data_IF_065489698494
#
_entry.id   IF_065489698494
#
_cell.length_a   1.000
_cell.length_b   1.000
_cell.length_c   1.000
_cell.angle_alpha   90.00
_cell.angle_beta   90.00
_cell.angle_gamma   90.00
#
_symmetry.space_group_name_H-M   'P 1'
#
loop_
_entity.id
_entity.type
_entity.pdbx_description
1 polymer ?
#
# COMPACT_ATOMS: atom_id res chain seq x y z
N UNK A 1 4.44 0.32 -4.04
CA UNK A 1 3.94 1.19 -5.10
C UNK A 1 5.47 0.69 -6.35
N UNK A 2 6.91 0.52 -6.17
CA UNK A 2 7.48 0.25 -7.21
C UNK A 2 7.62 -0.48 -8.36
N UNK A 3 7.01 -1.65 -8.28
CA UNK A 3 6.66 -2.38 -9.82
C UNK A 3 5.91 -1.29 -10.65
N UNK A 4 4.67 -0.86 -10.24
CA UNK A 4 3.85 -0.01 -10.53
C UNK A 4 4.52 0.91 -11.41
N UNK A 5 5.92 1.66 -10.93
CA UNK A 5 6.87 2.84 -11.85
C UNK A 5 7.31 2.10 -12.81
N UNK A 6 7.79 0.95 -12.20
CA UNK A 6 8.89 0.77 -13.55
C UNK A 6 7.86 0.41 -15.06
N UNK A 7 6.39 -0.50 -14.61
CA UNK A 7 5.38 -0.84 -15.47
C UNK A 7 4.78 0.76 -16.23
N UNK A 8 4.54 1.64 -15.49
CA UNK A 8 3.67 2.94 -15.99
C UNK A 8 5.08 3.84 -16.83
N UNK A 9 6.64 3.73 -16.46
CA UNK A 9 7.88 3.78 -17.69
C UNK A 9 7.83 3.34 -18.45
N UNK A 10 7.46 1.96 -18.56
CA UNK A 10 7.44 0.97 -20.04
C UNK A 10 6.25 1.59 -20.59
N UNK A 11 5.18 2.08 -20.03
CA UNK A 11 4.20 2.07 -20.56
C UNK A 11 4.20 3.38 -21.27
N UNK A 12 4.36 3.97 -21.08
CA UNK A 12 4.77 5.73 -21.32
C UNK A 12 5.97 5.59 -22.22
N UNK A 13 7.59 5.13 -22.43
CA UNK A 13 7.43 4.95 -23.14
C UNK A 13 7.35 4.33 -24.64
N UNK A 14 6.76 2.90 -24.86
CA UNK A 14 6.37 2.11 -25.62
C UNK A 14 5.11 3.46 -26.04
N UNK A 15 4.10 4.14 -25.67
CA UNK A 15 3.07 5.55 -26.22
C UNK A 15 3.54 6.13 -26.76
N UNK A 16 5.21 6.47 -26.97
CA UNK A 16 5.74 7.48 -27.42
C UNK A 16 6.40 7.09 -28.35
N UNK A 17 7.06 5.82 -28.47
CA UNK A 17 7.88 5.13 -29.87
C UNK A 17 7.35 4.60 -30.91
N UNK A 18 5.98 4.13 -30.59
CA UNK A 18 5.39 2.95 -31.17
C UNK A 18 4.29 3.73 -31.99
N UNK A 19 3.67 3.37 -33.31
CA UNK A 19 1.66 3.66 -33.89
C UNK A 19 0.89 3.34 -33.04
N UNK A 20 0.44 4.60 -32.38
CA UNK A 20 -0.77 4.30 -31.71
C UNK A 20 -1.83 3.09 -31.66
N UNK A 21 -2.27 2.09 -31.53
CA UNK A 21 -3.22 1.15 -31.53
C UNK A 21 -4.84 1.52 -32.22
N UNK A 22 -5.36 2.64 -31.11
CA UNK A 22 -6.56 3.47 -31.54
C UNK A 22 -6.62 4.09 -30.71
N UNK A 23 -7.45 5.60 -31.09
CA UNK A 23 -8.08 6.45 -29.87
C UNK A 23 -8.92 6.50 -29.74
N UNK A 24 -9.05 6.85 -28.69
CA UNK A 24 -10.44 6.88 -27.34
C UNK A 24 -10.73 7.96 -27.19
N UNK A 25 -12.26 8.52 -27.52
CA UNK A 25 -12.51 9.90 -27.77
C UNK A 25 -12.59 10.37 -26.64
N UNK A 26 -12.26 9.81 -25.10
CA UNK A 26 -12.02 10.27 -24.24
C UNK A 26 -11.15 10.20 -23.35
N UNK A 27 -10.02 9.62 -23.56
CA UNK A 27 -9.25 8.17 -22.37
C UNK A 27 -7.67 8.72 -23.75
N UNK A 28 -7.69 9.10 -24.42
CA UNK A 28 -6.83 9.59 -25.68
C UNK A 28 -6.12 8.20 -26.33
N UNK A 29 -5.14 8.23 -26.17
CA UNK A 29 -4.01 7.20 -27.53
C UNK A 29 -3.88 6.21 -26.62
N UNK A 30 -4.46 4.66 -27.13
CA UNK A 30 -4.30 3.39 -26.03
C UNK A 30 -2.96 3.27 -26.74
N UNK A 31 -1.72 2.63 -25.62
CA UNK A 31 -0.54 1.98 -25.70
C UNK A 31 -0.46 0.44 -26.14
N UNK A 32 0.27 0.13 -26.98
CA UNK A 32 0.05 -1.02 -26.89
C UNK A 32 1.05 -2.23 -26.26
N UNK A 33 0.41 -1.90 -25.28
CA UNK A 33 1.42 -2.56 -23.54
C UNK A 33 0.63 -3.44 -23.53
N UNK A 34 0.43 -5.20 -23.31
CA UNK A 34 0.29 -6.10 -22.64
C UNK A 34 -0.55 -6.19 -21.59
N UNK A 35 -1.29 -6.34 -21.25
CA UNK A 35 -2.00 -6.29 -20.04
C UNK A 35 -1.22 -7.77 -19.08
N UNK A 36 -0.67 -7.84 -19.11
CA UNK A 36 -0.10 -9.28 -18.17
C UNK A 36 0.60 -8.57 -17.30
N UNK A 37 1.00 -7.89 -17.65
CA UNK A 37 1.88 -6.96 -16.88
C UNK A 37 1.32 -6.29 -15.12
N UNK A 38 0.04 -6.05 -15.83
CA UNK A 38 -0.97 -5.92 -14.92
C UNK A 38 -1.36 -6.95 -13.70
N UNK A 39 -0.95 -8.36 -14.18
CA UNK A 39 -1.27 -9.40 -13.55
C UNK A 39 0.30 -9.41 -12.22
N UNK A 40 0.86 -9.24 -13.24
CA UNK A 40 2.29 -9.35 -11.84
C UNK A 40 2.60 -8.75 -10.90
N UNK A 41 1.96 -6.95 -11.25
CA UNK A 41 1.92 -6.33 -9.94
C UNK A 41 0.36 -6.22 -9.08
N UNK A 42 -0.43 -7.10 -9.40
CA UNK A 42 -1.45 -7.19 -8.88
C UNK A 42 -1.80 -8.39 -8.45
N UNK A 43 -0.59 -9.31 -8.26
CA UNK A 43 -0.14 -10.89 -7.75
C UNK A 43 0.94 -10.48 -6.34
N UNK A 44 1.97 -9.44 -6.70
CA UNK A 44 2.51 -8.78 -5.64
C UNK A 44 1.86 -8.73 -4.63
N UNK A 45 0.99 -7.11 -5.04
CA UNK A 45 0.15 -6.66 -3.80
C UNK A 45 -0.67 -7.80 -3.53
N UNK A 46 -1.33 -8.65 -3.61
CA UNK A 46 -2.40 -9.54 -3.10
C UNK A 46 -1.82 -10.18 -2.21
N UNK A 47 -0.30 -10.93 -2.25
CA UNK A 47 0.67 -11.93 -1.66
C UNK A 47 0.81 -10.18 0.07
N UNK A 48 1.35 -9.28 -0.81
CA UNK A 48 1.92 -8.48 0.61
C UNK A 48 0.66 -8.37 1.45
N UNK A 49 -0.98 -7.70 0.89
CA UNK A 49 -1.69 -7.47 1.95
C UNK A 49 -2.38 -9.22 2.39
N UNK A 50 -2.23 -10.25 1.88
CA UNK A 50 -2.53 -11.35 2.62
C UNK A 50 -1.39 -11.13 4.10
N UNK A 51 0.14 -11.37 3.48
CA UNK A 51 0.57 -11.54 4.64
C UNK A 51 0.79 -10.36 6.10
N UNK A 52 0.23 -8.96 5.49
CA UNK A 52 0.07 -8.01 6.06
C UNK A 52 -1.35 -8.66 7.25
N UNK A 53 -2.33 -8.99 6.79
CA UNK A 53 -3.65 -9.01 7.44
C UNK A 53 -3.46 -9.93 8.34
N UNK A 54 -2.84 -11.46 8.07
CA UNK A 54 -2.33 -12.49 8.99
C UNK A 54 -1.51 -11.77 10.14
N UNK A 55 -0.46 -11.47 10.15
CA UNK A 55 0.54 -10.74 10.93
C UNK A 55 -0.20 -10.06 11.68
N UNK A 56 -0.97 -9.19 11.32
CA UNK A 56 -2.01 -7.94 12.22
C UNK A 56 -3.06 -8.94 13.21
N UNK A 57 -3.65 -9.85 12.54
CA UNK A 57 -4.88 -10.68 13.53
C UNK A 57 -3.93 -11.64 14.34
N UNK A 58 -2.83 -12.55 14.13
CA UNK A 58 -1.86 -13.07 14.67
C UNK A 58 -1.49 -12.42 15.69
N UNK A 59 -1.06 -11.13 15.92
CA UNK A 59 -0.34 -10.23 16.41
C UNK A 59 -1.51 -10.08 17.57
N UNK A 60 -3.05 -9.33 17.46
CA UNK A 60 -3.78 -8.89 17.95
C UNK A 60 -4.22 -10.18 18.85
N UNK A 61 -4.63 -11.35 18.27
CA UNK A 61 -4.71 -12.22 18.78
C UNK A 61 -3.41 -12.52 20.24
N UNK A 62 -2.60 -12.09 20.29
CA UNK A 62 -1.00 -12.52 20.87
C UNK A 62 -1.29 -11.29 22.00
N UNK A 63 -1.56 -10.30 21.84
CA UNK A 63 -1.58 -9.39 22.59
C UNK A 63 -2.99 -8.75 23.33
N UNK A 64 -4.23 -8.82 22.20
CA UNK A 64 -5.16 -8.44 23.10
C UNK A 64 -5.47 -10.07 24.44
N UNK A 65 -6.04 -9.08 25.74
CA UNK A 65 -6.31 -10.45 26.67
C UNK A 65 -7.68 -11.13 25.75
N UNK A 66 -8.03 -12.15 26.05
CA UNK A 66 -9.09 -12.83 25.69
C UNK A 66 -10.83 -12.46 25.52
N UNK A 67 -10.67 -11.55 26.38
CA UNK A 67 -12.02 -10.92 26.30
C UNK A 67 -12.37 -9.58 25.84
N UNK A 68 -10.85 -9.14 24.82
CA UNK A 68 -10.77 -8.08 24.12
C UNK A 68 -10.85 -8.23 22.59
N UNK A 69 -10.83 -9.25 22.34
CA UNK A 69 -10.46 -10.06 21.11
C UNK A 69 -11.64 -9.33 20.24
N UNK A 70 -13.14 -8.81 20.24
CA UNK A 70 -14.53 -8.33 19.61
C UNK A 70 -13.61 -6.79 19.45
N UNK A 71 -13.16 -6.07 19.87
CA UNK A 71 -12.90 -5.06 20.50
C UNK A 71 -11.47 -4.96 18.92
N UNK A 72 -10.55 -5.58 19.39
CA UNK A 72 -9.61 -5.99 18.29
C UNK A 72 -10.05 -5.90 16.45
N UNK A 73 -10.83 -6.88 16.64
CA UNK A 73 -12.25 -6.68 15.03
C UNK A 73 -12.37 -5.79 14.98
N UNK A 74 -13.19 -4.87 16.07
CA UNK A 74 -13.61 -3.58 15.18
C UNK A 74 -12.44 -2.36 14.94
N UNK A 75 -11.45 -2.58 15.58
CA UNK A 75 -10.47 -1.88 15.19
C UNK A 75 -9.74 -2.30 13.62
N UNK A 76 -9.79 -3.46 13.59
CA UNK A 76 -9.66 -4.01 12.21
C UNK A 76 -10.38 -3.24 11.07
N UNK A 77 -11.89 -3.16 10.88
CA UNK A 77 -12.55 -3.14 10.37
C UNK A 77 -13.22 -1.27 10.17
N UNK A 78 -12.61 -0.82 11.59
CA UNK A 78 -12.22 0.83 11.24
C UNK A 78 -11.12 1.59 10.34
N UNK A 79 -9.78 0.58 10.80
CA UNK A 79 -8.89 1.14 9.62
C UNK A 79 -8.56 0.83 8.56
N UNK A 80 -9.69 0.18 8.18
CA UNK A 80 -10.32 -0.69 6.71
C UNK A 80 -11.09 0.50 6.38
N UNK A 81 -12.02 1.32 7.23
CA UNK A 81 -13.21 1.95 6.76
C UNK A 81 -12.02 3.90 6.69
N UNK A 82 -11.26 3.80 7.54
CA UNK A 82 -10.18 5.46 7.48
C UNK A 82 -9.57 4.98 6.45
N UNK A 83 -8.86 4.01 6.34
CA UNK A 83 -8.21 3.90 4.87
C UNK A 83 -8.72 4.74 3.57
N UNK A 84 -9.84 3.69 3.45
CA UNK A 84 -10.97 4.23 2.47
C UNK A 84 -11.22 5.81 1.99
N UNK A 85 -11.45 6.24 3.28
CA UNK A 85 -11.66 7.55 3.09
C UNK A 85 -10.54 8.27 3.12
N UNK A 86 -9.28 7.99 3.86
CA UNK A 86 -8.06 8.83 3.40
C UNK A 86 -7.88 8.67 2.16
N UNK A 87 -8.09 7.73 1.44
CA UNK A 87 -7.92 7.31 -0.15
C UNK A 87 -8.26 8.61 -1.34
N UNK A 88 -9.86 8.69 -0.48
CA UNK A 88 -10.47 9.91 -1.35
C UNK A 88 -9.73 11.20 -1.32
N UNK A 89 -9.74 11.03 0.32
CA UNK A 89 -9.44 12.62 0.56
C UNK A 89 -7.87 12.69 0.24
N UNK A 90 -6.81 12.20 -0.33
CA UNK A 90 -5.43 12.05 -0.96
C UNK A 90 -5.54 12.22 -2.24
N UNK A 91 -6.71 11.62 -2.99
CA UNK A 91 -6.76 11.99 -4.21
C UNK A 91 -7.35 13.49 -4.63
N UNK A 92 -8.21 13.95 -3.76
CA UNK A 92 -9.02 14.94 -3.69
C UNK A 92 -8.44 16.60 -3.33
N UNK A 93 -7.60 15.97 -2.64
CA UNK A 93 -6.21 17.12 -2.02
C UNK A 93 -4.73 17.03 -3.59
N UNK A 94 -4.87 15.65 -4.29
CA UNK A 94 -3.80 16.11 -5.31
C UNK A 94 -4.70 16.48 -6.73
N UNK A 95 -5.93 16.36 -6.90
CA UNK A 95 -6.83 17.05 -7.66
C UNK A 95 -6.77 18.42 -7.21
N UNK A 96 -7.30 18.86 -6.68
CA UNK A 96 -6.90 20.10 -5.96
C UNK A 96 -5.55 20.79 -6.18
N UNK A 97 -4.37 20.46 -5.65
CA UNK A 97 -3.13 20.67 -6.09
C UNK A 97 -2.96 20.68 -7.46
N UNK A 98 -2.73 19.97 -8.07
CA UNK A 98 -3.04 20.13 -9.82
C UNK A 98 -3.68 20.63 -11.10
N UNK A 99 -5.34 20.51 -9.97
CA UNK A 99 -6.30 21.28 -11.30
C UNK A 99 -5.72 22.43 -11.03
N UNK A 100 -5.14 23.44 -10.61
CA UNK A 100 -5.39 24.93 -10.56
C UNK A 100 -4.40 25.83 -11.39
N UNK A 101 -3.48 24.75 -11.91
CA UNK A 101 -2.10 25.49 -13.13
C UNK A 101 -2.28 24.80 -14.27
N UNK A 102 -2.09 25.95 -15.22
CA UNK A 102 -2.23 25.58 -16.41
C UNK A 102 -1.42 24.29 -17.12
N UNK A 103 -0.68 23.35 -16.40
CA UNK A 103 0.31 22.44 -16.60
C UNK A 103 -0.15 20.67 -16.70
N UNK A 104 -1.25 20.47 -16.43
CA UNK A 104 -1.83 19.49 -16.35
C UNK A 104 -1.88 18.97 -15.02
N UNK A 105 -3.72 17.99 -15.07
CA UNK A 105 -3.23 17.06 -13.70
C UNK A 105 -2.92 16.21 -13.81
N UNK A 106 -2.61 15.90 -12.92
CA UNK A 106 -1.90 14.20 -12.46
C UNK A 106 -2.57 13.05 -12.33
N UNK A 107 -3.99 13.18 -12.23
CA UNK A 107 -5.31 12.45 -12.72
C UNK A 107 -5.38 13.05 -14.22
N UNK A 108 -5.48 13.32 -14.98
CA UNK A 108 -6.38 13.58 -16.08
C UNK A 108 -6.97 12.40 -16.48
N UNK A 109 -7.90 12.61 -17.01
CA UNK A 109 -8.94 11.82 -17.63
C UNK A 109 -7.81 10.97 -19.34
N UNK A 110 -7.15 11.28 -19.67
CA UNK A 110 -6.14 11.14 -20.72
C UNK A 110 -5.14 10.79 -19.89
N UNK A 111 -4.62 9.45 -19.74
CA UNK A 111 -3.62 8.99 -18.77
C UNK A 111 -2.19 9.26 -19.59
N UNK A 112 -2.32 9.73 -20.47
CA UNK A 112 -0.83 10.08 -22.02
C UNK A 112 -0.16 11.33 -21.46
N UNK A 113 -1.80 12.12 -21.05
CA UNK A 113 -1.08 13.52 -21.01
C UNK A 113 -0.94 13.88 -19.59
N UNK A 114 -1.82 12.94 -18.27
CA UNK A 114 -1.71 12.92 -17.03
C UNK A 114 0.01 12.32 -16.55
N UNK A 115 0.29 12.86 -15.29
CA UNK A 115 1.81 12.75 -14.43
C UNK A 115 1.40 11.30 -13.94
N UNK A 116 1.06 10.42 -13.81
CA UNK A 116 0.53 9.49 -12.80
C UNK A 116 1.98 8.90 -12.60
N UNK A 117 2.95 9.17 -12.98
CA UNK A 117 4.93 8.83 -12.57
C UNK A 117 4.79 9.41 -11.35
N UNK A 118 3.90 10.58 -10.95
CA UNK A 118 4.46 11.86 -9.54
C UNK A 118 3.07 11.05 -8.47
N UNK A 119 2.18 10.67 -9.07
CA UNK A 119 0.83 9.74 -7.78
C UNK A 119 1.76 8.89 -7.28
N UNK A 120 2.23 7.86 -8.16
CA UNK A 120 3.02 7.27 -8.18
C UNK A 120 4.15 7.27 -6.94
N UNK A 121 4.98 8.24 -7.50
CA UNK A 121 6.08 8.73 -6.47
C UNK A 121 5.54 8.75 -4.83
N UNK A 122 4.33 9.89 -5.28
CA UNK A 122 3.27 10.33 -3.85
C UNK A 122 3.47 8.95 -2.76
N UNK A 123 2.58 8.29 -3.56
CA UNK A 123 2.24 7.15 -2.56
C UNK A 123 3.32 5.91 -2.22
N UNK A 124 4.56 6.12 -2.82
CA UNK A 124 5.71 5.27 -2.70
C UNK A 124 6.44 5.99 -1.23
N UNK A 125 6.31 7.44 -1.30
CA UNK A 125 7.07 7.48 -0.13
C UNK A 125 6.20 7.80 0.80
N UNK A 126 4.61 7.91 0.74
CA UNK A 126 3.98 7.62 2.26
C UNK A 126 4.24 6.52 2.10
N UNK A 127 4.54 5.13 1.71
CA UNK A 127 4.46 3.72 1.82
C UNK A 127 5.49 3.31 2.78
N UNK A 128 7.14 3.91 2.61
CA UNK A 128 8.07 4.37 3.24
C UNK A 128 8.09 5.30 4.60
N UNK A 129 7.28 5.77 4.70
CA UNK A 129 7.40 7.19 5.74
C UNK A 129 6.51 5.65 6.62
N UNK A 130 5.32 5.05 6.25
CA UNK A 130 4.29 4.21 6.97
C UNK A 130 5.77 3.02 7.69
N UNK A 131 6.14 2.48 7.05
CA UNK A 131 7.40 1.58 7.18
C UNK A 131 8.20 2.00 8.15
N UNK A 132 8.80 3.14 7.99
CA UNK A 132 9.72 3.97 8.99
C UNK A 132 8.90 4.11 10.19
N UNK A 133 7.63 4.68 9.97
CA UNK A 133 6.83 4.31 11.47
C UNK A 133 7.06 3.44 12.25
N UNK A 134 6.37 2.39 11.51
CA UNK A 134 6.38 1.06 11.87
C UNK A 134 7.89 0.48 11.98
N UNK A 135 8.69 0.62 11.91
CA UNK A 135 9.76 -0.24 12.58
C UNK A 135 10.22 0.52 13.79
N UNK A 136 9.90 2.11 13.79
CA UNK A 136 10.23 2.86 15.24
C UNK A 136 9.48 2.30 16.33
N UNK A 137 8.28 1.80 15.92
CA UNK A 137 7.07 1.31 17.01
C UNK A 137 7.64 0.27 17.19
N UNK A 138 7.95 -1.07 16.26
CA UNK A 138 8.58 -2.08 16.36
C UNK A 138 9.62 -2.08 17.31
N UNK A 139 10.51 -1.49 17.36
CA UNK A 139 11.70 -0.85 18.19
C UNK A 139 11.21 -0.92 19.37
N UNK A 140 10.23 -0.14 19.94
CA UNK A 140 10.33 0.36 20.82
C UNK A 140 9.19 -0.69 21.60
N UNK A 141 7.98 -1.27 20.93
CA UNK A 141 7.12 -2.29 21.64
C UNK A 141 8.16 -3.32 22.08
N UNK A 142 7.88 -3.35 23.27
CA UNK A 142 7.93 -4.98 24.48
C UNK A 142 7.30 -5.54 23.87
N UNK A 143 7.59 -7.23 23.60
CA UNK A 143 6.63 -8.08 23.03
C UNK A 143 6.08 -8.96 24.37
N UNK A 144 5.35 -8.96 24.68
CA UNK A 144 4.08 -9.72 26.24
C UNK A 144 4.62 -11.12 26.58
N UNK A 145 5.39 -11.94 25.06
CA UNK A 145 5.78 -13.49 25.31
C UNK A 145 7.64 -13.42 25.41
N UNK A 146 8.11 -12.29 25.22
CA UNK A 146 9.77 -12.71 26.00
C UNK A 146 9.96 -13.01 27.20
N UNK A 147 9.51 -12.64 28.10
CA UNK A 147 9.33 -13.05 29.48
C UNK A 147 9.42 -14.26 30.06
N UNK A 148 8.23 -14.50 29.00
CA UNK A 148 7.59 -16.17 29.89
C UNK A 148 7.92 -17.49 29.35
N UNK A 149 9.24 -17.36 27.99
CA UNK A 149 9.46 -18.08 27.78
C UNK A 149 11.51 -18.51 27.99
N UNK A 150 11.56 -17.36 29.25
CA UNK A 150 12.08 -16.94 29.72
C UNK A 150 12.41 -17.64 31.37
N UNK A 151 11.26 -17.01 31.54
CA UNK A 151 10.50 -17.52 33.06
C UNK A 151 10.81 -19.35 33.13
N UNK A 152 9.70 -19.98 31.99
CA UNK A 152 9.75 -20.93 31.36
C UNK A 152 11.29 -22.01 31.09
N UNK A 153 12.04 -21.39 31.32
CA UNK A 153 12.80 -21.91 30.89
C UNK A 153 14.20 -22.04 32.39
N UNK A 154 13.69 -20.72 32.79
CA UNK A 154 14.55 -20.63 34.58
C UNK A 154 13.84 -21.39 35.39
N UNK A 155 12.47 -22.04 35.30
CA UNK A 155 11.88 -22.93 36.34
C UNK A 155 12.20 -24.40 36.32
N UNK A 156 12.32 -24.64 34.52
CA UNK A 156 12.87 -26.12 33.64
C UNK A 156 14.03 -26.48 34.09
N UNK A 157 15.19 -25.22 34.69
CA UNK A 157 16.68 -25.71 35.32
C UNK A 157 16.57 -25.32 37.08
N UNK A 158 15.69 -25.33 37.53
CA UNK A 158 15.56 -25.61 39.14
C UNK A 158 15.81 -27.04 39.33
N UNK A 159 16.69 -27.38 40.03
CA UNK A 159 16.65 -28.87 40.80
C UNK A 159 15.86 -28.83 41.90
N UNK A 160 15.06 -30.17 41.98
CA UNK A 160 14.19 -29.66 43.12
C UNK A 160 14.80 -30.45 44.42
#
# INVERSE_FOLDING_TARGET
MIVSIIVEKERRTLALTRPTLAIEPRKGEISSMSGLWLIAQLTLAGFSEAFTMIGQVEFFYKQFPKNMRSIAGSFLFCGLALSSYLSSFLVSIVHRATGGAGKGNWLSEDLNKGRLDYFYYLIAGLEVLKLGYFLVCAKWYKYKGASVNTLDVALEKMPI
#
